data_IF_278305481679
#
_entry.id   IF_278305481679
#
_cell.length_a   1.000
_cell.length_b   1.000
_cell.length_c   1.000
_cell.angle_alpha   90.00
_cell.angle_beta   90.00
_cell.angle_gamma   90.00
#
_symmetry.space_group_name_H-M   'P 1'
#
loop_
_entity.id
_entity.type
_entity.pdbx_description
1 polymer ?
#
# COMPACT_ATOMS: atom_id res chain seq x y z
N UNK A 1 3.55 17.46 -24.43
CA UNK A 1 4.32 16.50 -24.15
C UNK A 1 4.00 16.51 -23.20
N UNK A 2 3.10 15.22 -22.80
CA UNK A 2 2.75 15.49 -21.61
C UNK A 2 2.98 13.36 -20.80
N UNK A 3 4.22 13.57 -20.41
CA UNK A 3 4.82 12.04 -20.04
C UNK A 3 3.68 11.52 -18.39
N UNK A 4 2.23 11.27 -18.70
CA UNK A 4 1.44 10.32 -18.03
C UNK A 4 2.19 9.75 -17.39
N UNK A 5 2.87 9.83 -16.27
CA UNK A 5 3.65 8.52 -14.92
C UNK A 5 2.37 7.64 -15.14
N UNK A 6 1.81 6.63 -15.89
CA UNK A 6 0.94 5.76 -15.56
C UNK A 6 1.92 4.67 -14.79
N UNK A 7 1.77 4.46 -13.52
CA UNK A 7 2.38 3.24 -12.53
C UNK A 7 1.82 2.30 -12.73
N UNK A 8 2.48 1.40 -13.94
CA UNK A 8 2.22 0.12 -14.15
C UNK A 8 1.38 -1.34 -13.44
N UNK A 9 0.52 -0.76 -12.99
CA UNK A 9 0.32 -2.32 -12.02
C UNK A 9 0.80 -2.87 -10.66
N UNK A 10 -0.74 -3.29 -10.01
CA UNK A 10 -0.37 -3.42 -8.79
C UNK A 10 0.96 -3.65 -7.79
N UNK A 11 2.11 -3.85 -8.54
CA UNK A 11 3.60 -4.04 -8.17
C UNK A 11 4.27 -2.06 -7.85
N UNK A 12 3.14 -1.52 -7.92
CA UNK A 12 3.53 -0.27 -7.49
C UNK A 12 3.16 -0.03 -6.13
N UNK A 13 2.42 -0.36 -5.79
CA UNK A 13 2.30 -0.70 -4.13
C UNK A 13 3.25 -1.23 -3.50
N UNK A 14 3.82 -2.43 -3.92
CA UNK A 14 4.83 -2.94 -3.10
C UNK A 14 6.09 -2.03 -3.27
N UNK A 15 6.81 -1.54 -4.17
CA UNK A 15 7.71 -0.85 -4.51
C UNK A 15 7.58 0.32 -3.16
N UNK A 16 5.89 1.12 -3.38
CA UNK A 16 6.19 2.15 -2.47
C UNK A 16 6.48 1.62 -0.98
N UNK A 17 5.14 0.79 -0.62
CA UNK A 17 5.46 0.38 0.60
C UNK A 17 7.02 -0.43 0.97
N UNK A 18 7.83 -1.07 0.25
CA UNK A 18 9.34 -0.91 0.25
C UNK A 18 10.05 0.35 0.68
N UNK A 19 9.89 1.20 -0.38
CA UNK A 19 10.62 2.52 0.38
C UNK A 19 10.12 3.58 1.28
N UNK A 20 8.55 3.51 1.50
CA UNK A 20 8.34 3.92 2.60
C UNK A 20 8.82 3.09 3.99
N UNK A 21 9.30 1.59 4.18
CA UNK A 21 9.57 0.97 5.46
C UNK A 21 11.19 1.15 5.11
N UNK A 22 11.55 1.37 4.03
CA UNK A 22 13.29 1.89 4.10
C UNK A 22 13.42 3.54 4.30
N UNK A 23 12.85 4.47 4.17
CA UNK A 23 12.59 5.45 4.62
C UNK A 23 12.01 5.48 6.15
N UNK A 24 11.63 4.78 6.38
CA UNK A 24 10.72 5.07 7.93
C UNK A 24 9.75 5.79 7.93
N UNK A 25 9.28 6.45 6.71
CA UNK A 25 8.12 7.29 6.66
C UNK A 25 6.69 6.57 7.36
N UNK A 26 5.74 7.80 7.97
CA UNK A 26 4.67 7.15 8.23
C UNK A 26 3.70 7.03 6.69
N UNK A 27 3.08 5.67 6.84
CA UNK A 27 2.33 5.66 5.51
C UNK A 27 0.62 5.71 6.46
N UNK A 28 0.09 6.62 5.97
CA UNK A 28 -1.54 6.61 5.96
C UNK A 28 -2.10 5.78 3.96
N UNK A 29 -2.98 4.59 5.10
CA UNK A 29 -3.28 3.40 4.40
C UNK A 29 -5.27 3.31 4.43
N UNK A 30 -5.28 2.59 3.23
CA UNK A 30 -6.64 2.76 2.90
C UNK A 30 -6.85 1.48 2.15
N UNK A 31 -7.38 0.60 2.92
CA UNK A 31 -7.88 -0.96 2.82
C UNK A 31 -8.92 -1.65 3.12
N UNK A 32 -9.50 -2.39 2.27
CA UNK A 32 -10.36 -3.29 2.51
C UNK A 32 -10.64 -4.10 3.83
N UNK A 33 -11.51 -3.97 4.62
CA UNK A 33 -11.40 -4.95 5.44
C UNK A 33 -13.36 -4.79 6.31
N UNK A 34 -13.78 -5.66 5.82
CA UNK A 34 -15.39 -5.48 5.74
C UNK A 34 -16.05 -4.20 5.52
N UNK A 35 -15.30 -3.60 4.73
CA UNK A 35 -15.83 -2.33 4.11
C UNK A 35 -14.41 -1.62 4.51
N UNK A 36 -14.52 -0.03 3.93
CA UNK A 36 -13.36 0.93 3.63
C UNK A 36 -12.59 1.24 5.35
N UNK A 37 -11.67 0.71 5.35
CA UNK A 37 -11.03 0.95 6.61
C UNK A 37 -9.74 1.92 6.06
N UNK A 38 -9.71 2.54 7.30
CA UNK A 38 -8.33 3.87 7.12
C UNK A 38 -7.22 3.30 8.35
N UNK A 39 -5.75 3.05 8.10
CA UNK A 39 -5.19 2.23 9.06
C UNK A 39 -3.51 4.00 8.90
N UNK A 40 -3.24 4.12 9.98
CA UNK A 40 -2.05 5.07 9.34
C UNK A 40 -0.65 4.59 10.71
N UNK A 41 0.56 4.18 10.15
CA UNK A 41 1.56 3.62 10.81
C UNK A 41 2.78 3.97 10.09
N UNK A 42 4.25 3.60 11.00
CA UNK A 42 5.33 3.27 10.14
C UNK A 42 5.43 1.82 9.62
N UNK A 43 5.93 1.79 8.22
CA UNK A 43 5.74 0.12 7.81
C UNK A 43 7.30 -0.23 8.98
N UNK A 44 7.07 -1.24 10.01
CA UNK A 44 7.71 -1.77 10.91
C UNK A 44 8.44 -3.10 9.89
N UNK A 45 7.46 -4.06 9.07
CA UNK A 45 8.15 -5.09 8.03
C UNK A 45 7.26 -5.59 7.05
N UNK A 46 7.92 -5.69 5.90
CA UNK A 46 7.09 -6.45 4.90
C UNK A 46 7.52 -8.08 4.39
N UNK A 47 6.70 -8.93 3.91
CA UNK A 47 6.53 -10.10 4.20
C UNK A 47 5.81 -10.34 3.17
N UNK A 48 6.48 -12.10 2.72
CA UNK A 48 5.22 -12.56 1.71
C UNK A 48 4.61 -13.88 2.48
N UNK A 49 3.77 -14.18 2.92
CA UNK A 49 2.88 -15.47 3.17
C UNK A 49 1.65 -16.08 2.17
N UNK A 50 1.91 -17.28 2.41
CA UNK A 50 0.75 -18.07 1.47
C UNK A 50 0.65 -17.31 0.19
N UNK A 51 2.21 -16.93 -0.72
CA UNK A 51 1.93 -16.43 -2.14
C UNK A 51 1.28 -14.92 -2.14
N UNK A 52 1.29 -14.37 -1.02
CA UNK A 52 0.50 -12.84 -1.04
C UNK A 52 1.39 -11.91 -0.29
N UNK A 53 1.60 -10.65 -0.19
CA UNK A 53 2.38 -9.52 0.32
C UNK A 53 1.61 -9.27 1.11
N UNK A 54 2.30 -8.89 2.78
CA UNK A 54 1.61 -8.26 3.64
C UNK A 54 2.54 -7.24 3.78
N UNK A 55 2.45 -6.08 4.48
CA UNK A 55 2.93 -4.82 5.22
C UNK A 55 2.70 -4.80 6.62
N UNK A 56 3.49 -4.64 7.54
CA UNK A 56 3.40 -4.87 9.00
C UNK A 56 3.35 -3.70 9.78
N UNK A 57 2.17 -2.79 9.93
CA UNK A 57 2.41 -2.17 10.99
C UNK A 57 3.30 -1.65 12.03
N UNK A 58 4.16 -0.64 12.75
CA UNK A 58 4.78 -0.71 13.72
C UNK A 58 3.43 -0.67 14.97
N UNK A 59 2.43 -0.63 14.79
CA UNK A 59 1.22 -1.41 16.05
C UNK A 59 0.59 -2.27 15.38
N UNK A 60 1.42 -3.51 15.13
CA UNK A 60 1.71 -4.87 15.29
C UNK A 60 0.53 -5.12 14.42
N UNK A 61 0.15 -4.59 13.42
CA UNK A 61 -1.09 -4.34 12.31
C UNK A 61 -0.66 -4.89 10.41
N UNK A 62 -1.38 -6.09 10.49
CA UNK A 62 -0.40 -6.92 9.23
C UNK A 62 -1.70 -7.09 8.33
N UNK A 63 -1.27 -6.05 7.11
CA UNK A 63 -2.19 -5.38 5.97
C UNK A 63 -1.79 -6.06 4.81
N UNK A 64 -2.89 -7.22 4.27
CA UNK A 64 -2.13 -7.68 2.77
C UNK A 64 -2.47 -6.16 1.71
N UNK A 65 -1.51 -6.58 1.10
CA UNK A 65 -0.86 -5.17 0.07
C UNK A 65 -2.10 -5.68 -1.27
N UNK A 66 -2.64 -6.34 -1.18
CA UNK A 66 -3.53 -6.71 -2.49
C UNK A 66 -4.98 -5.96 -2.11
N UNK A 67 -5.31 -5.86 -0.67
CA UNK A 67 -6.13 -5.31 -0.08
C UNK A 67 -6.39 -3.60 0.07
N UNK A 68 -4.86 -3.05 -0.33
CA UNK A 68 -4.82 -1.61 0.20
C UNK A 68 -5.42 -1.19 -1.37
N UNK A 69 -6.46 0.30 -0.91
CA UNK A 69 -6.57 0.62 -2.17
C UNK A 69 -6.00 2.14 -2.56
N UNK A 70 -5.72 2.86 -1.74
CA UNK A 70 -4.22 3.44 -1.44
C UNK A 70 -3.65 3.88 -0.22
N UNK A 71 -2.52 4.30 -0.44
CA UNK A 71 -1.31 4.85 0.48
C UNK A 71 -0.77 6.23 0.13
N UNK A 72 -0.88 7.01 1.48
CA UNK A 72 -0.68 8.41 1.32
C UNK A 72 -1.39 9.71 0.01
N UNK A 73 -2.53 8.77 0.06
CA UNK A 73 -3.74 9.57 -0.82
C UNK A 73 -3.17 8.92 -2.02
N UNK A 74 -2.28 8.67 -2.97
CA UNK A 74 -1.92 7.46 -3.90
C UNK A 74 -2.78 6.30 -4.08
N UNK A 75 -3.73 6.56 -4.98
CA UNK A 75 -4.88 5.24 -5.19
C UNK A 75 -3.53 4.50 -6.45
N UNK A 76 -4.45 3.51 -6.25
CA UNK A 76 -4.09 2.10 -7.62
C UNK A 76 -4.67 2.37 -8.75
N UNK A 77 -3.77 2.36 -9.53
CA UNK A 77 -3.98 2.64 -10.77
C UNK A 77 -5.47 1.66 -11.46
N UNK A 78 -5.47 0.86 -10.96
CA UNK A 78 -6.82 0.21 -10.84
C UNK A 78 -7.36 0.48 -9.72
N UNK A 79 -7.57 1.16 -9.55
CA UNK A 79 -9.06 2.06 -8.89
C UNK A 79 -9.51 3.64 -9.50
N UNK A 80 -9.42 3.15 -11.17
CA UNK A 80 -9.94 4.41 -11.77
C UNK A 80 -11.83 4.13 -12.13
N UNK A 81 -12.23 4.05 -10.68
CA UNK A 81 -13.44 4.59 -10.68
C UNK A 81 -13.40 5.75 -11.41
N UNK A 82 -14.26 5.73 -12.95
CA UNK A 82 -14.68 6.34 -13.87
C UNK A 82 -14.33 8.08 -13.87
#
# INVERSE_FOLDING_TARGET
MDQRNTLASKDSFYSLVVELHQTRQKAALLYEDNGVTRASGIISSVYTKDGRHYMQLDNQLDIPIDQVHAINGLFSADYSEC
#
